data_IF_471920206505
#
_entry.id   IF_471920206505
#
_cell.length_a   1.000
_cell.length_b   1.000
_cell.length_c   1.000
_cell.angle_alpha   90.00
_cell.angle_beta   90.00
_cell.angle_gamma   90.00
#
_symmetry.space_group_name_H-M   'P 1'
#
loop_
_entity.id
_entity.type
_entity.pdbx_description
1 polymer ?
#
# COMPACT_ATOMS: atom_id res chain seq x y z
N UNK A 1 26.70 -32.63 44.41
CA UNK A 1 27.64 -32.03 44.56
C UNK A 1 28.10 -31.71 43.35
N UNK A 2 28.94 -30.10 43.86
CA UNK A 2 29.61 -29.44 43.03
C UNK A 2 29.16 -28.58 42.28
N UNK A 3 28.70 -27.16 42.45
CA UNK A 3 29.18 -25.95 41.85
C UNK A 3 30.66 -25.95 40.98
N UNK A 4 30.79 -24.81 39.96
CA UNK A 4 31.62 -24.42 39.39
C UNK A 4 31.25 -23.16 39.12
N UNK A 5 31.27 -22.44 39.72
CA UNK A 5 31.10 -20.77 39.19
C UNK A 5 32.71 -20.48 38.74
N UNK A 6 32.41 -19.59 37.06
CA UNK A 6 33.83 -19.11 37.02
C UNK A 6 33.40 -17.47 36.66
N UNK A 7 33.97 -16.68 37.14
CA UNK A 7 34.18 -15.32 37.65
C UNK A 7 35.30 -14.70 36.22
N UNK A 8 34.99 -13.36 36.04
CA UNK A 8 35.76 -12.73 35.41
C UNK A 8 36.48 -12.23 34.07
N UNK A 9 36.61 -10.68 33.44
CA UNK A 9 37.21 -10.05 34.36
C UNK A 9 37.02 -9.00 32.83
N UNK A 10 36.49 -7.47 33.20
CA UNK A 10 36.69 -6.24 32.74
C UNK A 10 38.53 -6.40 32.23
N UNK A 11 38.46 -5.77 31.44
CA UNK A 11 39.21 -4.93 31.15
C UNK A 11 39.46 -3.51 30.22
N UNK A 12 39.46 -2.17 31.22
CA UNK A 12 39.41 -0.90 30.53
C UNK A 12 41.11 -0.78 29.91
N UNK A 13 40.99 -0.50 28.62
CA UNK A 13 42.38 1.05 28.36
C UNK A 13 41.57 1.75 27.46
N UNK A 14 41.58 2.70 28.47
CA UNK A 14 41.75 4.65 27.53
C UNK A 14 42.90 4.64 26.73
N UNK A 15 42.96 4.95 26.09
CA UNK A 15 44.36 5.93 25.56
C UNK A 15 43.90 6.99 24.81
N UNK A 16 43.93 8.41 25.46
CA UNK A 16 43.91 9.74 24.92
C UNK A 16 44.96 10.18 24.46
N UNK A 17 45.44 10.64 23.24
CA UNK A 17 46.47 11.60 22.92
C UNK A 17 45.70 12.87 22.00
N UNK A 18 46.57 14.61 22.61
CA UNK A 18 46.09 15.12 22.42
C UNK A 18 46.63 15.81 21.66
N UNK A 19 46.73 16.95 20.91
CA UNK A 19 47.29 18.27 20.16
C UNK A 19 47.72 18.10 18.85
N UNK A 20 47.01 19.28 17.94
CA UNK A 20 48.10 19.73 16.81
C UNK A 20 47.33 21.06 16.30
N UNK A 21 47.46 22.26 16.69
CA UNK A 21 47.17 23.14 16.02
C UNK A 21 48.17 23.67 15.10
N UNK A 22 47.66 24.44 13.89
CA UNK A 22 47.85 25.56 13.24
C UNK A 22 47.35 26.36 12.46
N UNK A 23 47.15 27.57 12.82
CA UNK A 23 46.80 28.74 11.93
C UNK A 23 47.67 29.04 10.34
N UNK A 24 47.40 29.58 9.69
CA UNK A 24 47.24 30.36 8.30
C UNK A 24 46.38 31.00 8.31
N UNK A 25 46.37 32.17 8.08
CA UNK A 25 46.23 33.62 7.36
C UNK A 25 44.95 33.64 6.16
N UNK A 26 44.40 34.50 6.47
CA UNK A 26 43.97 35.28 5.43
C UNK A 26 44.51 36.42 4.97
N UNK A 27 44.72 37.28 3.78
CA UNK A 27 44.25 38.55 3.92
C UNK A 27 42.81 39.22 3.08
N UNK A 28 42.23 40.42 3.48
CA UNK A 28 41.48 41.10 3.12
C UNK A 28 42.08 41.57 1.49
N UNK A 29 40.94 41.91 0.88
CA UNK A 29 40.66 43.50 0.30
C UNK A 29 39.47 43.24 0.03
N UNK A 30 38.59 44.44 0.76
CA UNK A 30 37.14 45.52 -0.08
C UNK A 30 37.37 46.02 -1.74
N UNK A 31 36.09 45.92 -2.27
CA UNK A 31 35.88 47.28 -2.55
C UNK A 31 34.53 47.09 -3.79
N UNK A 32 33.53 48.14 -3.26
CA UNK A 32 32.55 48.70 -3.75
C UNK A 32 31.62 48.43 -4.96
N UNK A 33 30.18 48.94 -4.46
CA UNK A 33 29.01 49.14 -5.15
C UNK A 33 29.52 50.36 -5.88
N UNK A 34 28.04 50.78 -7.00
CA UNK A 34 27.26 51.41 -6.49
C UNK A 34 25.73 50.61 -7.84
N UNK A 35 24.84 50.85 -6.82
CA UNK A 35 23.50 51.20 -7.77
C UNK A 35 23.00 51.38 -9.08
N UNK A 36 21.89 50.71 -9.88
CA UNK A 36 20.98 51.23 -10.17
C UNK A 36 19.36 50.48 -9.92
N UNK A 37 18.23 51.23 -9.26
CA UNK A 37 16.92 50.74 -9.20
C UNK A 37 16.70 51.00 -10.74
N UNK A 38 15.31 50.19 -11.29
CA UNK A 38 14.59 50.21 -11.85
C UNK A 38 13.04 50.05 -11.23
N UNK A 39 11.87 50.50 -10.58
CA UNK A 39 11.09 49.94 -10.59
C UNK A 39 9.66 49.74 -12.22
N UNK A 40 9.64 48.36 -12.27
CA UNK A 40 8.52 48.01 -12.90
C UNK A 40 6.95 47.64 -12.46
N UNK A 41 6.76 47.92 -12.20
CA UNK A 41 5.34 47.25 -11.35
C UNK A 41 4.51 46.81 -12.64
N UNK A 42 4.40 45.20 -11.93
CA UNK A 42 3.12 44.82 -13.01
C UNK A 42 2.35 44.30 -11.58
N UNK A 43 1.36 44.41 -12.71
CA UNK A 43 -0.09 44.12 -11.84
C UNK A 43 -0.66 42.47 -11.99
N UNK A 44 -0.86 41.82 -10.67
CA UNK A 44 -1.20 40.08 -10.77
C UNK A 44 -2.82 40.09 -10.96
N UNK A 45 -2.84 39.80 -12.34
CA UNK A 45 -4.33 39.39 -12.45
C UNK A 45 -4.37 37.95 -12.52
N UNK A 46 -5.48 37.49 -11.12
CA UNK A 46 -5.50 36.35 -10.93
C UNK A 46 -6.72 35.79 -12.20
N UNK A 47 -6.49 34.66 -12.78
CA UNK A 47 -7.51 34.28 -13.21
C UNK A 47 -7.19 32.67 -13.23
N UNK A 48 -7.70 31.81 -12.62
CA UNK A 48 -7.64 30.44 -13.34
C UNK A 48 -8.25 30.31 -14.09
N UNK A 49 -8.30 29.20 -15.35
CA UNK A 49 -8.72 28.55 -16.35
C UNK A 49 -10.07 27.65 -16.35
N UNK A 50 -11.35 27.58 -15.87
CA UNK A 50 -12.23 26.77 -16.24
C UNK A 50 -12.25 25.97 -17.22
N UNK A 51 -11.34 24.64 -16.88
CA UNK A 51 -11.74 23.98 -17.93
C UNK A 51 -13.22 23.81 -18.06
N UNK A 52 -13.82 23.78 -19.03
CA UNK A 52 -14.73 23.08 -19.75
C UNK A 52 -14.74 21.99 -20.76
N UNK A 53 -15.60 21.22 -20.22
CA UNK A 53 -15.51 19.25 -20.71
C UNK A 53 -16.53 19.84 -21.97
N UNK A 54 -16.52 20.00 -23.40
CA UNK A 54 -17.37 20.24 -23.72
C UNK A 54 -17.52 17.89 -24.45
N UNK A 55 -18.69 17.56 -23.89
CA UNK A 55 -19.31 16.66 -24.45
C UNK A 55 -19.74 16.67 -25.72
N UNK A 56 -19.20 15.98 -26.77
CA UNK A 56 -20.14 15.94 -28.14
C UNK A 56 -21.11 15.00 -27.71
N UNK A 57 -22.21 15.21 -28.06
CA UNK A 57 -23.79 14.19 -28.03
C UNK A 57 -23.73 13.92 -29.59
N UNK A 58 -24.11 13.12 -30.00
CA UNK A 58 -24.38 12.50 -31.33
C UNK A 58 -25.46 11.54 -31.03
N UNK A 59 -26.72 12.34 -31.03
CA UNK A 59 -28.24 11.62 -31.14
C UNK A 59 -28.40 10.58 -32.09
N UNK A 60 -28.47 9.40 -31.63
CA UNK A 60 -29.65 9.28 -32.07
C UNK A 60 -30.98 8.46 -30.90
N UNK A 61 -32.19 8.74 -31.09
CA UNK A 61 -33.45 8.58 -30.83
C UNK A 61 -33.72 7.18 -31.06
N UNK A 62 -33.80 6.28 -30.11
CA UNK A 62 -35.11 5.11 -30.42
C UNK A 62 -35.49 4.73 -28.61
N UNK A 63 -36.67 4.77 -29.00
CA UNK A 63 -38.09 4.58 -27.90
C UNK A 63 -37.90 3.43 -27.39
N UNK A 64 -38.08 3.57 -26.07
CA UNK A 64 -38.94 2.68 -25.46
C UNK A 64 -38.18 1.08 -24.94
N UNK A 65 -38.31 1.36 -23.20
CA UNK A 65 -37.30 0.18 -22.64
C UNK A 65 -37.23 1.40 -20.99
N UNK A 66 -37.69 0.97 -20.17
CA UNK A 66 -37.57 1.52 -18.88
C UNK A 66 -36.89 0.16 -18.49
N UNK A 67 -35.63 -0.17 -18.51
CA UNK A 67 -34.83 -0.52 -17.63
C UNK A 67 -34.63 0.77 -16.51
N UNK A 68 -35.48 0.17 -15.42
CA UNK A 68 -34.77 0.46 -14.09
C UNK A 68 -33.49 -0.28 -13.99
N UNK A 69 -32.34 0.33 -13.88
CA UNK A 69 -30.71 -0.03 -13.72
C UNK A 69 -31.27 -0.18 -12.54
N UNK A 70 -31.00 -1.18 -11.78
CA UNK A 70 -30.91 -1.59 -10.21
C UNK A 70 -29.86 -1.12 -9.64
N UNK A 71 -29.23 -0.22 -8.79
CA UNK A 71 -28.27 0.49 -8.64
C UNK A 71 -27.21 -0.88 -7.82
N UNK A 72 -26.84 -1.29 -7.87
CA UNK A 72 -25.41 -2.14 -7.95
C UNK A 72 -25.28 -2.30 -6.20
N UNK A 73 -25.42 -3.53 -5.16
CA UNK A 73 -25.59 -3.51 -3.96
C UNK A 73 -24.43 -2.35 -3.63
N UNK A 74 -22.87 -2.01 -3.93
CA UNK A 74 -22.23 -1.51 -3.70
C UNK A 74 -22.77 -0.09 -2.88
N UNK A 75 -23.55 0.70 -4.17
CA UNK A 75 -24.40 1.87 -4.10
C UNK A 75 -25.83 2.04 -3.13
N UNK A 76 -26.00 0.78 -3.41
CA UNK A 76 -27.10 0.70 -1.91
C UNK A 76 -26.36 0.65 -0.42
N UNK A 77 -25.53 -0.37 -0.28
CA UNK A 77 -25.04 0.22 0.89
C UNK A 77 -23.95 1.72 1.73
N UNK A 78 -23.79 2.20 0.26
CA UNK A 78 -22.96 3.89 0.34
C UNK A 78 -24.05 4.42 0.89
N UNK A 79 -25.01 4.36 0.46
CA UNK A 79 -26.17 5.42 0.37
C UNK A 79 -26.98 4.99 2.08
N UNK A 80 -26.73 4.02 2.54
CA UNK A 80 -26.98 3.48 3.65
C UNK A 80 -25.96 3.47 5.27
N UNK A 81 -24.65 3.96 4.42
CA UNK A 81 -23.55 3.68 5.36
C UNK A 81 -23.37 5.03 6.47
N UNK A 82 -23.23 5.37 7.80
CA UNK A 82 -22.72 6.16 8.30
C UNK A 82 -21.47 6.37 8.02
N UNK A 83 -20.73 7.90 8.61
CA UNK A 83 -19.73 8.27 7.82
C UNK A 83 -18.85 7.56 8.59
N UNK A 84 -19.15 6.88 10.05
CA UNK A 84 -17.92 6.29 10.54
C UNK A 84 -17.72 5.01 9.79
N UNK A 85 -18.94 4.12 9.64
CA UNK A 85 -19.03 2.99 9.02
C UNK A 85 -17.86 3.30 7.81
N UNK A 86 -18.49 4.17 6.77
CA UNK A 86 -17.49 4.24 5.72
C UNK A 86 -15.99 4.57 6.08
N UNK A 87 -15.44 5.31 7.04
CA UNK A 87 -14.19 5.65 7.21
C UNK A 87 -13.69 4.02 7.93
N UNK A 88 -14.19 3.43 8.78
CA UNK A 88 -13.51 1.79 9.11
C UNK A 88 -13.16 1.16 7.79
N UNK A 89 -14.28 1.00 7.04
CA UNK A 89 -14.00 0.29 5.52
C UNK A 89 -12.53 0.66 4.49
N UNK A 90 -11.97 1.86 5.17
CA UNK A 90 -10.70 2.19 4.61
C UNK A 90 -9.67 2.16 5.63
N UNK A 91 -9.92 1.24 6.10
CA UNK A 91 -8.72 0.50 7.30
C UNK A 91 -8.40 -0.75 6.81
N UNK A 92 -7.51 -1.42 6.99
CA UNK A 92 -6.80 -3.01 6.70
C UNK A 92 -5.87 -3.28 8.40
N UNK A 93 -6.63 -4.09 9.35
CA UNK A 93 -5.54 -4.06 10.21
C UNK A 93 -5.55 -5.71 10.27
N UNK A 94 -4.04 -6.11 11.39
CA UNK A 94 -4.21 -7.26 11.62
C UNK A 94 -5.28 -7.53 13.11
N UNK A 95 -5.61 -8.82 13.28
CA UNK A 95 -6.34 -9.37 13.73
C UNK A 95 -5.73 -8.71 15.74
N UNK A 96 -4.38 -8.75 15.59
CA UNK A 96 -4.30 -8.55 17.18
C UNK A 96 -4.60 -6.75 17.27
N UNK A 97 -4.48 -6.16 16.20
CA UNK A 97 -4.82 -4.75 16.60
C UNK A 97 -6.55 -4.60 16.91
N UNK A 98 -7.21 -5.18 16.17
CA UNK A 98 -8.58 -5.35 16.50
C UNK A 98 -9.23 -5.83 17.76
N UNK A 99 -8.32 -6.84 18.27
CA UNK A 99 -8.69 -7.55 19.29
C UNK A 99 -7.83 -7.04 20.20
N UNK A 100 -6.85 -6.58 20.55
CA UNK A 100 -5.79 -5.89 21.40
C UNK A 100 -4.79 -7.48 22.36
N UNK A 101 -5.04 -8.39 21.58
CA UNK A 101 -3.98 -9.52 21.58
C UNK A 101 -3.18 -9.36 21.34
N UNK A 102 -2.08 -10.48 21.57
CA UNK A 102 -0.53 -10.22 21.41
C UNK A 102 -0.21 -11.27 20.15
N UNK A 103 -0.84 -12.35 20.21
CA UNK A 103 -1.03 -13.23 19.01
C UNK A 103 -3.04 -13.83 18.95
N UNK A 104 -3.18 -13.91 17.65
CA UNK A 104 -4.39 -14.32 17.25
C UNK A 104 -4.50 -15.33 16.14
N UNK A 105 -4.63 -16.51 16.59
CA UNK A 105 -4.92 -18.06 15.74
C UNK A 105 -6.54 -17.91 15.76
N UNK A 106 -7.32 -17.98 16.45
CA UNK A 106 -8.82 -17.93 16.34
C UNK A 106 -9.76 -16.91 16.11
N UNK A 107 -11.03 -17.08 15.54
CA UNK A 107 -11.76 -16.21 15.63
C UNK A 107 -13.04 -16.43 16.33
N UNK A 108 -12.95 -16.07 17.58
CA UNK A 108 -14.21 -16.03 18.71
C UNK A 108 -15.11 -14.88 19.04
N UNK A 109 -15.69 -14.84 19.89
CA UNK A 109 -16.48 -14.14 20.97
C UNK A 109 -15.95 -12.45 20.92
N UNK A 110 -14.43 -12.54 20.90
CA UNK A 110 -13.85 -11.04 20.93
C UNK A 110 -13.77 -10.59 19.83
N UNK A 111 -13.22 -11.50 18.71
CA UNK A 111 -13.08 -11.10 17.23
C UNK A 111 -14.35 -10.71 16.58
N UNK A 112 -15.63 -11.10 17.29
CA UNK A 112 -16.97 -11.10 16.63
C UNK A 112 -17.64 -9.74 17.19
N UNK A 113 -17.25 -9.04 18.59
CA UNK A 113 -17.48 -8.06 19.55
C UNK A 113 -16.35 -7.03 18.67
N UNK A 114 -15.28 -7.72 18.21
CA UNK A 114 -14.17 -6.26 17.73
C UNK A 114 -14.59 -5.46 16.41
N UNK A 115 -15.12 -6.81 15.69
CA UNK A 115 -15.58 -6.10 13.98
C UNK A 115 -16.76 -5.67 14.19
N UNK A 116 -18.02 -5.37 15.59
CA UNK A 116 -18.90 -5.13 15.13
C UNK A 116 -18.74 -3.79 16.16
N UNK A 117 -17.66 -3.47 16.82
CA UNK A 117 -17.39 -1.71 17.41
C UNK A 117 -16.47 -1.31 16.00
N UNK A 118 -15.45 -2.30 15.20
CA UNK A 118 -14.60 -1.38 14.46
C UNK A 118 -14.96 -2.47 13.12
N UNK A 119 -15.49 -1.70 12.21
CA UNK A 119 -16.67 -2.83 11.34
C UNK A 119 -15.09 -2.29 10.02
N UNK A 120 -13.78 -2.83 10.21
CA UNK A 120 -12.55 -2.14 9.14
C UNK A 120 -13.53 -2.76 7.76
N UNK A 121 -12.59 -2.07 6.80
CA UNK A 121 -12.55 -2.92 5.54
C UNK A 121 -11.79 -4.19 4.94
N UNK A 122 -10.53 -4.82 5.92
CA UNK A 122 -10.18 -5.68 6.02
C UNK A 122 -9.51 -6.38 6.83
N UNK A 123 -8.84 -7.10 7.29
CA UNK A 123 -7.84 -7.98 7.84
C UNK A 123 -6.13 -8.72 6.64
N UNK A 124 -5.37 -8.48 7.82
CA UNK A 124 -4.15 -8.70 6.89
C UNK A 124 -3.50 -9.83 8.10
N UNK A 125 -3.20 -10.77 7.68
CA UNK A 125 -2.49 -12.06 8.67
C UNK A 125 -0.72 -12.40 7.96
N UNK A 126 -0.37 -12.75 9.29
CA UNK A 126 1.19 -13.22 9.21
C UNK A 126 1.29 -14.56 9.67
N UNK A 127 2.50 -15.35 9.74
CA UNK A 127 2.98 -16.28 9.54
C UNK A 127 2.75 -16.77 10.53
N UNK A 128 2.71 -15.73 11.90
CA UNK A 128 2.36 -16.38 13.51
C UNK A 128 0.84 -16.34 13.74
N UNK A 129 -0.43 -15.99 12.71
CA UNK A 129 -1.35 -16.35 12.73
C UNK A 129 -1.72 -17.92 12.44
N UNK A 130 -1.01 -18.37 11.43
CA UNK A 130 -1.10 -19.84 10.40
C UNK A 130 -0.49 -21.03 11.50
N UNK A 131 -1.34 -21.96 12.13
CA UNK A 131 -0.94 -23.19 12.92
C UNK A 131 -1.07 -24.34 11.88
N UNK A 132 -2.27 -24.35 11.02
CA UNK A 132 -2.41 -25.23 10.56
C UNK A 132 -3.58 -24.84 9.46
N UNK A 133 -3.69 -25.45 7.95
CA UNK A 133 -4.54 -25.22 6.88
C UNK A 133 -6.15 -25.26 7.81
N UNK A 134 -6.53 -26.26 8.57
CA UNK A 134 -7.86 -26.32 9.07
C UNK A 134 -7.79 -25.29 10.12
N UNK A 135 -7.18 -24.50 11.47
CA UNK A 135 -7.23 -23.87 11.63
C UNK A 135 -7.52 -22.41 11.20
N UNK A 136 -6.70 -22.45 10.18
CA UNK A 136 -6.25 -21.19 9.19
C UNK A 136 -7.89 -21.11 8.51
N UNK A 137 -8.38 -21.77 8.30
CA UNK A 137 -9.63 -22.01 7.57
C UNK A 137 -10.98 -21.56 8.12
N UNK A 138 -10.97 -22.55 9.41
CA UNK A 138 -12.02 -22.02 10.91
C UNK A 138 -11.90 -20.76 11.11
N UNK A 139 -10.46 -19.95 11.33
CA UNK A 139 -10.23 -18.94 11.53
C UNK A 139 -11.07 -17.69 10.56
N UNK A 140 -10.33 -17.61 9.03
CA UNK A 140 -10.88 -17.07 8.04
C UNK A 140 -12.43 -17.30 7.66
N UNK A 141 -12.86 -18.14 8.24
CA UNK A 141 -14.42 -18.05 7.83
C UNK A 141 -15.13 -17.52 8.94
N UNK A 142 -14.85 -17.48 9.91
CA UNK A 142 -15.25 -17.26 11.26
C UNK A 142 -15.54 -15.60 11.21
N UNK A 143 -14.29 -14.67 10.40
CA UNK A 143 -14.20 -13.50 10.48
C UNK A 143 -15.35 -13.18 9.31
N UNK A 144 -15.17 -13.68 8.29
CA UNK A 144 -16.41 -13.43 7.46
C UNK A 144 -17.43 -13.39 8.03
N UNK A 145 -17.91 -14.63 8.81
CA UNK A 145 -19.36 -14.72 8.66
C UNK A 145 -19.63 -13.59 10.41
N UNK A 146 -19.28 -13.20 10.73
CA UNK A 146 -18.93 -12.19 11.79
C UNK A 146 -19.00 -10.83 10.90
N UNK A 147 -18.06 -10.74 9.97
CA UNK A 147 -18.82 -9.17 9.15
C UNK A 147 -19.65 -9.56 8.68
N UNK A 148 -20.38 -10.30 7.96
CA UNK A 148 -21.33 -10.50 7.43
C UNK A 148 -22.84 -10.22 7.91
N UNK A 149 -22.82 -10.24 9.24
CA UNK A 149 -23.87 -9.70 10.13
C UNK A 149 -24.13 -8.05 9.82
N UNK A 150 -23.38 -7.56 9.30
CA UNK A 150 -23.21 -6.38 8.96
C UNK A 150 -23.35 -6.20 7.51
N UNK A 151 -24.05 -7.11 6.95
CA UNK A 151 -23.76 -7.09 5.58
C UNK A 151 -22.94 -6.79 4.79
N UNK A 152 -21.76 -6.86 5.33
CA UNK A 152 -20.07 -5.94 4.61
C UNK A 152 -19.32 -7.32 4.60
N UNK A 153 -18.79 -7.70 3.92
CA UNK A 153 -17.72 -9.02 4.43
C UNK A 153 -16.16 -8.74 4.39
N UNK A 154 -15.15 -9.12 4.46
CA UNK A 154 -13.98 -8.60 4.67
C UNK A 154 -12.76 -8.84 3.64
N UNK A 155 -11.98 -7.95 3.20
CA UNK A 155 -10.92 -8.21 2.50
C UNK A 155 -10.07 -9.45 3.49
N UNK A 156 -9.34 -10.21 3.44
CA UNK A 156 -8.24 -10.99 3.93
C UNK A 156 -7.22 -11.45 3.04
N UNK A 157 -6.12 -11.10 3.22
CA UNK A 157 -5.14 -10.77 3.10
C UNK A 157 -4.10 -11.31 3.47
N UNK A 158 -3.10 -12.02 2.62
CA UNK A 158 -2.13 -11.89 2.80
C UNK A 158 -0.75 -11.93 1.88
N UNK A 159 0.64 -11.76 2.84
CA UNK A 159 1.88 -11.95 1.46
C UNK A 159 2.01 -12.86 1.67
N UNK A 160 2.04 -13.69 0.00
CA UNK A 160 2.08 -14.92 -0.31
C UNK A 160 3.02 -15.22 -1.71
N UNK A 161 4.35 -13.69 -1.55
CA UNK A 161 4.86 -13.70 -3.02
C UNK A 161 5.66 -14.54 -3.70
N UNK A 162 5.69 -15.77 -3.05
CA UNK A 162 6.45 -16.88 -3.34
C UNK A 162 7.87 -16.64 -2.78
N UNK A 163 9.03 -18.08 -2.91
CA UNK A 163 10.30 -17.32 -2.75
C UNK A 163 10.23 -17.11 -1.04
N UNK A 164 11.42 -16.12 -0.99
CA UNK A 164 11.66 -15.55 0.66
C UNK A 164 10.49 -14.90 1.37
N UNK A 165 9.00 -14.48 0.46
CA UNK A 165 8.29 -14.38 1.03
C UNK A 165 7.15 -15.23 0.95
N UNK A 166 6.68 -16.29 1.47
CA UNK A 166 5.88 -17.84 1.38
C UNK A 166 5.47 -17.81 3.16
N UNK A 167 4.50 -16.90 3.39
CA UNK A 167 4.20 -17.20 4.44
C UNK A 167 3.19 -18.37 5.08
N UNK A 168 2.35 -18.35 3.60
CA UNK A 168 1.57 -19.85 3.65
C UNK A 168 1.89 -20.92 3.37
N UNK A 169 2.91 -21.17 2.60
CA UNK A 169 4.03 -22.36 2.38
C UNK A 169 4.77 -22.78 3.10
N UNK A 170 5.46 -21.64 4.08
CA UNK A 170 5.99 -22.12 4.98
C UNK A 170 5.76 -22.48 6.53
N UNK A 171 4.23 -22.63 6.56
CA UNK A 171 3.62 -22.38 7.54
C UNK A 171 2.86 -23.67 7.38
N UNK A 172 2.56 -23.42 6.29
CA UNK A 172 1.01 -24.74 5.58
C UNK A 172 1.60 -25.86 4.89
N UNK A 173 2.59 -25.43 4.46
CA UNK A 173 3.02 -26.83 3.65
C UNK A 173 2.61 -26.86 1.89
N UNK A 174 1.88 -25.77 2.20
CA UNK A 174 1.62 -25.23 0.25
C UNK A 174 2.56 -25.49 -0.91
N UNK A 175 2.63 -25.20 -2.13
CA UNK A 175 3.21 -25.47 -3.10
C UNK A 175 4.53 -24.42 -3.26
N UNK A 176 5.81 -24.82 -2.42
CA UNK A 176 6.97 -23.67 -2.54
C UNK A 176 7.81 -23.21 -3.80
N UNK A 177 7.98 -21.91 -3.86
CA UNK A 177 8.27 -21.18 -5.00
C UNK A 177 10.17 -20.68 -4.88
N UNK A 178 10.66 -20.81 -5.95
CA UNK A 178 12.02 -20.24 -5.18
C UNK A 178 12.20 -19.04 -5.53
N UNK A 179 12.94 -17.95 -5.35
CA UNK A 179 12.91 -16.71 -5.69
C UNK A 179 12.23 -16.11 -6.97
N UNK A 180 11.80 -14.67 -7.14
CA UNK A 180 10.85 -14.21 -8.50
C UNK A 180 12.59 -14.29 -9.45
N UNK A 181 13.60 -13.99 -9.00
CA UNK A 181 14.72 -13.50 -9.48
C UNK A 181 15.11 -14.76 -10.70
N UNK A 182 14.70 -16.04 -9.91
CA UNK A 182 15.12 -16.95 -10.68
C UNK A 182 14.59 -17.53 -11.57
N UNK A 183 13.35 -16.93 -12.30
CA UNK A 183 11.67 -16.85 -12.79
C UNK A 183 12.07 -16.10 -14.15
N UNK A 184 12.30 -14.83 -13.26
CA UNK A 184 12.60 -13.89 -14.01
C UNK A 184 14.00 -13.70 -15.18
N UNK A 185 15.23 -14.50 -14.52
CA UNK A 185 16.29 -14.67 -15.26
C UNK A 185 16.09 -15.63 -16.35
N UNK A 186 14.58 -16.80 -16.42
CA UNK A 186 14.24 -17.32 -17.36
C UNK A 186 13.50 -16.95 -18.69
N UNK A 187 12.86 -15.32 -17.76
CA UNK A 187 12.49 -14.93 -18.86
C UNK A 187 11.11 -15.33 -19.65
N UNK A 188 10.02 -16.49 -18.75
CA UNK A 188 9.21 -17.15 -19.64
C UNK A 188 7.73 -16.79 -18.60
N UNK A 189 7.19 -15.89 -19.09
CA UNK A 189 5.83 -15.20 -18.57
C UNK A 189 5.28 -16.58 -17.73
N UNK A 190 5.00 -17.34 -18.72
CA UNK A 190 3.88 -18.38 -18.50
C UNK A 190 4.12 -19.09 -17.20
N UNK A 191 5.59 -19.01 -16.70
CA UNK A 191 5.64 -19.67 -15.32
C UNK A 191 4.94 -18.50 -14.67
N UNK A 192 5.23 -17.46 -14.44
CA UNK A 192 4.80 -16.12 -13.66
C UNK A 192 3.21 -16.43 -13.13
N UNK A 193 2.35 -16.68 -14.48
CA UNK A 193 1.11 -17.27 -14.89
C UNK A 193 0.64 -18.31 -13.94
N UNK A 194 1.35 -19.45 -13.54
CA UNK A 194 1.70 -20.52 -13.25
C UNK A 194 1.65 -20.29 -11.86
N UNK A 195 2.48 -19.76 -11.43
CA UNK A 195 2.86 -19.23 -9.85
C UNK A 195 1.96 -18.61 -9.26
N UNK A 196 0.98 -16.80 -10.28
CA UNK A 196 -0.15 -16.20 -9.10
C UNK A 196 -1.45 -17.33 -9.28
N UNK A 197 -1.62 -18.15 -10.49
CA UNK A 197 -2.51 -19.08 -10.84
C UNK A 197 -2.63 -20.40 -9.13
N UNK A 198 -1.17 -20.99 -9.03
CA UNK A 198 -1.51 -21.98 -7.92
C UNK A 198 -1.62 -20.94 -6.72
N UNK A 199 -0.52 -19.79 -6.16
CA UNK A 199 -0.58 -19.26 -4.79
C UNK A 199 -2.07 -18.74 -4.97
N UNK A 200 -3.05 -18.10 -5.61
CA UNK A 200 -4.21 -17.57 -5.63
C UNK A 200 -5.52 -19.06 -5.44
N UNK A 201 -4.84 -20.39 -5.99
CA UNK A 201 -5.86 -21.10 -5.43
C UNK A 201 -5.83 -21.60 -4.67
N UNK A 202 -4.48 -22.14 -3.93
CA UNK A 202 -3.93 -22.65 -3.04
C UNK A 202 -4.73 -21.46 -1.44
N UNK A 203 -4.42 -19.87 -1.54
CA UNK A 203 -4.43 -19.28 -0.56
C UNK A 203 -6.45 -19.21 -0.64
N UNK A 204 -6.55 -18.92 -1.70
CA UNK A 204 -8.29 -19.20 -1.84
C UNK A 204 -8.96 -19.92 -1.30
N UNK A 205 -8.38 -21.65 -1.42
CA UNK A 205 -9.11 -22.60 -0.67
C UNK A 205 -9.02 -22.68 0.74
N UNK A 206 -8.39 -21.52 1.69
CA UNK A 206 -7.77 -21.13 2.78
C UNK A 206 -9.49 -19.98 3.16
N UNK A 207 -9.22 -19.49 2.17
CA UNK A 207 -10.27 -18.45 2.35
C UNK A 207 -9.69 -16.85 2.44
N UNK A 208 -8.41 -16.64 2.57
CA UNK A 208 -7.53 -15.30 1.74
C UNK A 208 -8.66 -14.92 0.34
N UNK A 209 -8.87 -13.92 -0.55
CA UNK A 209 -9.19 -13.46 -1.03
C UNK A 209 -8.75 -12.12 -1.49
N UNK A 210 -7.15 -11.29 -0.89
CA UNK A 210 -6.36 -10.52 -1.75
C UNK A 210 -4.80 -11.29 -1.64
N UNK A 211 -4.08 -10.78 -2.48
CA UNK A 211 -2.64 -11.66 -2.32
C UNK A 211 -2.16 -10.04 -2.11
N UNK A 212 -0.86 -9.50 -1.31
CA UNK A 212 0.34 -8.75 -1.68
C UNK A 212 1.15 -8.87 -2.07
N UNK A 213 1.03 -9.41 -3.39
CA UNK A 213 1.60 -9.96 -4.83
C UNK A 213 0.97 -9.78 -6.21
N UNK A 214 2.10 -9.52 -6.97
CA UNK A 214 3.57 -9.42 -6.99
C UNK A 214 4.17 -8.08 -6.83
N UNK A 215 5.33 -8.92 -6.88
CA UNK A 215 6.36 -7.84 -6.38
C UNK A 215 6.84 -6.67 -7.96
N UNK A 216 6.21 -5.31 -8.18
CA UNK A 216 6.89 -4.92 -9.24
C UNK A 216 7.38 -4.13 -9.55
N UNK A 217 8.61 -4.30 -8.62
CA UNK A 217 9.98 -3.66 -8.39
C UNK A 217 10.54 -3.78 -9.54
N UNK A 218 11.89 -2.93 -9.95
CA UNK A 218 12.89 -3.53 -10.74
C UNK A 218 14.35 -3.42 -9.80
N UNK A 219 15.06 -4.20 -9.99
CA UNK A 219 16.34 -4.17 -9.28
C UNK A 219 17.35 -3.29 -10.11
N UNK A 220 17.03 -2.30 -9.46
CA UNK A 220 18.41 -1.21 -9.87
C UNK A 220 19.51 -0.96 -8.96
N UNK A 221 19.33 -1.14 -7.89
CA UNK A 221 20.36 -1.27 -7.24
C UNK A 221 20.59 -2.61 -6.17
N UNK A 222 21.71 -3.31 -5.90
CA UNK A 222 22.60 -4.56 -6.06
C UNK A 222 22.51 -4.88 -4.32
N UNK A 223 22.23 -3.81 -3.38
CA UNK A 223 22.26 -3.04 -1.98
C UNK A 223 20.56 -3.85 -2.00
N UNK A 224 19.98 -3.70 -2.59
CA UNK A 224 18.35 -3.34 -2.74
C UNK A 224 17.89 -4.56 -1.44
N UNK A 225 17.19 -4.43 -0.61
CA UNK A 225 16.73 -5.27 0.50
C UNK A 225 15.83 -6.44 -0.14
N UNK A 226 14.91 -5.95 -0.60
CA UNK A 226 13.81 -7.10 -1.79
C UNK A 226 14.90 -8.07 -2.62
N UNK A 227 15.71 -7.52 -3.04
CA UNK A 227 16.99 -9.21 -3.31
C UNK A 227 16.08 -10.11 -4.53
N UNK A 228 16.11 -11.26 -4.09
CA UNK A 228 15.64 -12.22 -4.81
C UNK A 228 13.60 -12.26 -5.15
N UNK A 229 13.11 -11.30 -4.21
CA UNK A 229 11.90 -10.93 -4.40
C UNK A 229 11.75 -10.45 -5.77
N UNK A 230 12.54 -9.62 -6.59
CA UNK A 230 12.32 -8.85 -7.65
C UNK A 230 12.79 -9.69 -9.15
N UNK A 231 11.79 -10.01 -9.69
CA UNK A 231 12.08 -10.86 -11.16
C UNK A 231 13.06 -10.46 -11.32
N UNK A 232 13.72 -9.29 -11.80
CA UNK A 232 14.73 -8.61 -12.10
C UNK A 232 15.61 -7.07 -12.72
N UNK A 233 16.52 -6.96 -13.30
CA UNK A 233 16.85 -5.59 -13.19
C UNK A 233 16.51 -5.12 -14.43
N UNK A 234 15.47 -5.95 -15.82
CA UNK A 234 15.25 -5.21 -17.07
C UNK A 234 13.73 -4.87 -16.83
N UNK A 235 13.04 -3.41 -16.58
CA UNK A 235 12.05 -3.68 -16.38
C UNK A 235 11.20 -3.93 -17.86
N UNK A 236 11.71 -4.39 -18.50
CA UNK A 236 10.53 -5.04 -19.87
C UNK A 236 10.40 -6.72 -19.35
N UNK A 237 11.20 -7.08 -18.75
CA UNK A 237 10.95 -8.35 -17.99
C UNK A 237 10.48 -8.77 -16.87
N UNK A 238 10.25 -7.78 -15.74
CA UNK A 238 9.43 -7.28 -14.95
C UNK A 238 7.95 -7.05 -15.27
N UNK A 239 8.04 -6.33 -16.16
CA UNK A 239 6.83 -6.10 -16.48
C UNK A 239 5.83 -6.89 -17.01
N UNK A 240 6.52 -8.22 -18.27
CA UNK A 240 5.84 -9.25 -18.67
C UNK A 240 5.96 -9.73 -17.54
N UNK A 241 6.53 -10.44 -16.66
CA UNK A 241 6.06 -11.77 -15.26
C UNK A 241 5.27 -10.87 -14.45
N UNK A 242 5.06 -9.81 -13.95
CA UNK A 242 4.04 -9.11 -13.49
C UNK A 242 3.12 -9.07 -13.62
N UNK A 243 2.31 -8.88 -14.98
CA UNK A 243 1.47 -8.69 -16.48
C UNK A 243 0.92 -10.05 -15.86
N UNK A 244 1.38 -11.48 -16.41
CA UNK A 244 1.65 -12.84 -16.31
C UNK A 244 1.19 -13.17 -14.70
N UNK A 245 1.78 -12.65 -13.62
CA UNK A 245 1.53 -13.20 -12.47
C UNK A 245 -0.04 -12.74 -11.97
N UNK A 246 -0.11 -11.52 -12.17
CA UNK A 246 -1.58 -11.02 -11.83
C UNK A 246 -2.45 -11.61 -12.41
N UNK A 247 -2.44 -12.03 -14.28
CA UNK A 247 -3.09 -12.80 -14.99
C UNK A 247 -3.60 -14.08 -13.74
N UNK A 248 -2.61 -14.55 -13.26
CA UNK A 248 -2.60 -15.91 -12.82
C UNK A 248 -3.17 -16.10 -11.41
N UNK A 249 -3.26 -14.85 -10.72
CA UNK A 249 -4.24 -14.47 -9.44
C UNK A 249 -5.91 -14.61 -9.76
N UNK A 250 -5.98 -13.45 -10.75
CA UNK A 250 -7.47 -13.53 -11.19
C UNK A 250 -8.08 -14.68 -12.22
N UNK A 251 -7.63 -15.57 -12.52
CA UNK A 251 -8.34 -16.71 -12.84
C UNK A 251 -8.66 -17.53 -11.57
N UNK A 252 -7.66 -17.12 -10.76
CA UNK A 252 -7.83 -18.28 -9.44
C UNK A 252 -8.67 -17.54 -8.37
N UNK A 253 -9.12 -16.53 -8.81
CA UNK A 253 -10.19 -15.36 -7.99
C UNK A 253 -9.97 -14.82 -6.63
N UNK A 254 -8.28 -14.58 -6.87
CA UNK A 254 -8.08 -13.93 -5.59
C UNK A 254 -7.60 -12.16 -6.18
N UNK A 255 -7.69 -11.14 -5.54
CA UNK A 255 -7.56 -10.23 -5.84
C UNK A 255 -5.74 -9.97 -6.26
N UNK A 256 -5.21 -9.56 -7.16
CA UNK A 256 -3.33 -9.30 -6.94
C UNK A 256 -2.98 -7.40 -6.31
N UNK A 257 -1.89 -7.35 -6.24
CA UNK A 257 -1.86 -6.30 -5.50
C UNK A 257 -0.19 -5.89 -5.72
N UNK A 258 -0.11 -4.82 -6.97
CA UNK A 258 0.96 -4.56 -6.83
C UNK A 258 1.59 -4.07 -6.26
N UNK A 259 3.17 -3.98 -6.24
CA UNK A 259 4.28 -3.56 -5.06
C UNK A 259 5.30 -3.06 -5.32
N UNK A 260 6.11 -2.29 -4.70
CA UNK A 260 5.79 -0.84 -4.07
C UNK A 260 6.00 0.48 -4.88
N UNK A 261 4.93 0.72 -5.25
CA UNK A 261 4.42 1.99 -6.25
C UNK A 261 5.41 3.29 -5.30
N UNK A 262 5.96 4.23 -5.81
CA UNK A 262 6.69 4.34 -7.51
C UNK A 262 7.62 3.48 -7.49
N UNK A 263 8.29 2.92 -7.18
CA UNK A 263 9.30 1.74 -7.05
C UNK A 263 10.42 1.81 -6.12
N UNK A 264 10.43 0.57 -4.94
CA UNK A 264 11.41 0.42 -4.22
C UNK A 264 13.11 -0.01 -4.29
N UNK A 265 13.01 -0.32 -5.86
CA UNK A 265 14.09 -1.56 -6.61
C UNK A 265 15.50 -0.40 -6.39
N UNK A 266 15.38 0.87 -6.42
CA UNK A 266 16.80 1.65 -6.72
C UNK A 266 17.11 1.89 -5.17
N UNK A 267 16.55 1.68 -4.52
CA UNK A 267 17.27 1.76 -2.49
C UNK A 267 18.14 0.78 -2.11
N UNK A 268 19.19 1.41 -1.09
CA UNK A 268 19.79 0.66 -0.51
C UNK A 268 19.14 0.77 1.29
N UNK A 269 18.17 1.05 1.39
CA UNK A 269 17.91 1.28 2.94
C UNK A 269 16.78 0.25 3.38
N UNK A 270 15.83 0.53 4.42
CA UNK A 270 14.95 -0.69 5.09
C UNK A 270 13.95 0.19 5.99
N UNK A 271 12.52 0.28 5.31
CA UNK A 271 11.57 1.06 5.45
C UNK A 271 11.12 0.19 7.37
N UNK A 272 11.50 -0.80 7.14
CA UNK A 272 11.89 -0.83 9.05
C UNK A 272 12.50 -0.56 9.94
N UNK A 273 13.16 -0.26 9.65
CA UNK A 273 14.83 0.71 10.61
C UNK A 273 14.98 2.15 10.70
N UNK A 274 14.63 2.47 9.02
CA UNK A 274 15.42 3.55 8.76
C UNK A 274 13.87 4.51 8.46
N UNK A 275 13.88 5.70 9.02
CA UNK A 275 12.86 6.88 9.58
C UNK A 275 12.93 7.76 8.19
N UNK A 276 13.92 7.93 7.26
CA UNK A 276 13.42 8.23 5.95
C UNK A 276 14.66 7.31 4.91
N UNK A 277 13.52 6.85 3.74
CA UNK A 277 14.25 6.15 2.67
C UNK A 277 14.08 7.71 1.48
N UNK A 278 15.15 7.39 0.73
CA UNK A 278 14.89 8.93 -0.27
C UNK A 278 15.90 7.86 -1.72
N UNK A 279 14.72 8.13 -2.76
CA UNK A 279 15.26 7.55 -3.77
C UNK A 279 15.65 8.87 -4.81
N UNK A 280 17.30 8.94 -5.29
CA UNK A 280 17.43 10.00 -6.18
C UNK A 280 16.99 9.50 -7.62
N UNK A 281 15.91 9.77 -8.18
CA UNK A 281 15.50 9.02 -8.92
C UNK A 281 14.82 10.43 -9.99
N UNK A 282 14.80 10.69 -11.02
CA UNK A 282 14.09 11.57 -12.13
C UNK A 282 12.79 11.67 -12.37
N UNK A 283 11.83 12.04 -12.35
CA UNK A 283 10.48 11.72 -12.96
C UNK A 283 10.48 11.03 -14.52
N UNK A 284 11.13 11.26 -15.22
CA UNK A 284 12.09 10.90 -16.35
C UNK A 284 12.48 9.12 -16.45
N UNK A 285 12.77 8.90 -15.50
CA UNK A 285 13.81 7.90 -15.09
C UNK A 285 12.50 7.02 -14.60
N UNK A 286 11.75 7.44 -13.71
CA UNK A 286 10.62 6.35 -13.12
C UNK A 286 9.54 5.54 -14.37
N UNK A 287 9.35 7.03 -15.23
CA UNK A 287 8.66 6.51 -16.67
C UNK A 287 9.69 5.59 -17.25
N UNK A 288 10.90 5.22 -17.39
CA UNK A 288 11.18 4.68 -18.79
C UNK A 288 11.55 3.52 -17.87
N UNK A 289 11.85 3.30 -16.57
CA UNK A 289 11.96 2.00 -15.57
C UNK A 289 10.61 1.12 -15.06
N UNK A 290 10.74 2.34 -13.66
CA UNK A 290 9.63 1.74 -12.52
C UNK A 290 8.22 1.66 -13.03
N UNK A 291 7.81 2.38 -13.82
CA UNK A 291 6.64 2.34 -13.72
C UNK A 291 6.04 1.64 -14.87
N UNK A 292 6.85 0.68 -15.39
CA UNK A 292 6.56 -0.11 -16.82
C UNK A 292 6.19 -0.87 -16.57
N UNK A 293 6.46 -1.79 -15.92
CA UNK A 293 5.69 -3.03 -14.57
C UNK A 293 4.56 -2.68 -14.35
N UNK A 294 4.19 -1.30 -13.65
CA UNK A 294 3.36 -1.04 -12.34
C UNK A 294 2.29 -0.95 -13.94
N UNK A 295 2.25 -0.15 -15.17
CA UNK A 295 1.66 0.08 -16.12
C UNK A 295 1.39 -1.51 -16.53
N UNK A 296 1.73 -2.23 -17.04
CA UNK A 296 1.45 -3.27 -17.28
C UNK A 296 0.48 -4.25 -16.66
N UNK A 297 0.85 -4.27 -15.49
CA UNK A 297 -0.26 -4.52 -14.50
C UNK A 297 -1.40 -4.13 -14.42
N UNK A 298 -1.13 -2.74 -14.19
CA UNK A 298 -2.58 -2.11 -14.33
C UNK A 298 -3.21 -2.46 -15.42
N UNK A 299 -2.60 -2.30 -16.84
CA UNK A 299 -3.33 -3.00 -18.24
C UNK A 299 -3.56 -4.66 -18.03
N UNK A 300 -3.29 -4.92 -17.18
CA UNK A 300 -3.53 -6.39 -16.83
C UNK A 300 -4.99 -6.48 -16.28
N UNK A 301 -5.49 -5.61 -15.54
CA UNK A 301 -6.33 -5.45 -14.52
C UNK A 301 -6.42 -5.61 -13.27
N UNK A 302 -5.15 -5.58 -12.58
CA UNK A 302 -4.78 -5.62 -10.95
C UNK A 302 -5.96 -4.59 -10.40
N UNK A 303 -6.16 -5.45 -9.38
CA UNK A 303 -7.18 -4.85 -8.24
C UNK A 303 -6.56 -4.38 -7.12
N UNK A 304 -5.38 -4.30 -6.94
CA UNK A 304 -4.76 -3.33 -5.79
C UNK A 304 -3.09 -2.36 -6.13
N UNK A 305 -3.18 -1.60 -5.70
CA UNK A 305 -1.94 -1.02 -6.14
C UNK A 305 -1.30 -0.72 -4.14
N UNK A 306 -0.30 -0.95 -3.87
CA UNK A 306 0.05 -0.95 -2.74
C UNK A 306 1.41 0.35 -2.80
N UNK A 307 1.32 1.71 -2.32
CA UNK A 307 1.90 2.70 -1.95
C UNK A 307 3.22 2.27 -0.71
N UNK A 308 4.46 2.85 -1.63
CA UNK A 308 5.13 2.72 -0.29
C UNK A 308 5.93 4.14 0.46
N UNK A 309 6.60 3.74 0.98
CA UNK A 309 7.17 5.09 2.02
C UNK A 309 8.24 5.95 2.10
N UNK A 310 8.57 5.86 0.23
CA UNK A 310 10.02 6.06 -0.20
C UNK A 310 9.61 7.63 -0.40
N UNK A 311 10.65 8.93 -0.02
CA UNK A 311 10.53 9.68 -0.87
C UNK A 311 11.85 9.79 -2.00
N UNK A 312 10.90 10.36 -3.65
CA UNK A 312 11.10 10.35 -4.38
C UNK A 312 11.76 11.64 -4.96
N UNK A 313 13.15 11.84 -5.07
CA UNK A 313 13.48 13.44 -5.41
C UNK A 313 13.09 14.05 -6.61
N UNK A 314 12.75 13.16 -7.78
CA UNK A 314 12.02 13.69 -8.59
C UNK A 314 10.73 13.86 -9.26
N UNK A 315 9.92 13.14 -7.79
CA UNK A 315 8.67 13.72 -7.49
C UNK A 315 8.30 14.97 -7.06
N UNK A 316 9.03 15.29 -6.28
CA UNK A 316 9.40 17.13 -5.56
C UNK A 316 9.10 17.70 -4.82
N UNK A 317 8.02 16.55 -3.93
CA UNK A 317 7.03 17.18 -2.40
C UNK A 317 7.80 16.91 -1.72
N UNK A 318 8.80 16.06 -1.02
CA UNK A 318 9.64 15.36 -0.30
C UNK A 318 9.09 14.79 1.21
N UNK A 319 7.97 14.47 0.56
CA UNK A 319 7.23 13.51 1.38
C UNK A 319 7.02 11.78 1.10
N UNK A 320 6.74 10.63 1.65
CA UNK A 320 6.48 9.62 1.43
C UNK A 320 5.42 9.43 0.62
N UNK A 321 5.86 8.98 -0.69
CA UNK A 321 4.98 8.09 -1.46
C UNK A 321 3.40 7.96 -1.27
N UNK A 322 3.05 7.24 -0.11
CA UNK A 322 2.04 6.84 0.40
C UNK A 322 1.00 8.35 1.20
N UNK A 323 1.67 9.53 1.49
CA UNK A 323 1.30 10.65 1.67
C UNK A 323 1.46 11.59 0.94
N UNK A 324 1.67 11.62 -0.58
CA UNK A 324 1.86 12.61 -1.41
C UNK A 324 0.81 12.11 -2.38
N UNK A 325 0.36 13.64 -2.92
CA UNK A 325 -0.73 13.51 -3.37
C UNK A 325 -0.41 13.86 -5.12
N UNK A 326 0.77 14.18 -5.09
CA UNK A 326 2.10 14.10 -6.37
C UNK A 326 1.71 12.42 -6.64
N UNK A 327 2.13 11.68 -5.61
CA UNK A 327 2.55 10.05 -5.99
C UNK A 327 1.46 9.50 -6.35
N UNK A 328 -0.03 9.42 -5.22
CA UNK A 328 -0.87 9.09 -5.59
C UNK A 328 -2.06 9.12 -6.33
N UNK A 329 -2.53 10.48 -6.25
CA UNK A 329 -3.57 11.28 -7.14
C UNK A 329 -2.88 11.65 -8.64
N UNK A 330 -1.94 12.32 -9.15
CA UNK A 330 -1.64 12.23 -9.92
C UNK A 330 -0.95 11.32 -11.09
N UNK A 331 0.54 10.74 -10.09
CA UNK A 331 1.13 9.76 -10.96
C UNK A 331 0.03 8.64 -11.16
N UNK A 332 -0.02 7.83 -9.83
CA UNK A 332 -0.95 6.35 -10.36
C UNK A 332 -1.95 6.55 -10.83
N UNK A 333 -2.91 7.45 -10.10
CA UNK A 333 -4.41 7.46 -10.60
C UNK A 333 -4.38 8.31 -11.82
N UNK A 334 -3.94 9.44 -11.89
CA UNK A 334 -4.36 10.27 -13.56
C UNK A 334 -2.99 9.64 -14.33
N UNK A 335 -1.69 9.77 -14.33
CA UNK A 335 -0.70 9.69 -15.24
C UNK A 335 -0.79 8.07 -15.91
N UNK A 336 -0.55 6.96 -15.00
CA UNK A 336 -1.15 5.40 -14.94
C UNK A 336 -2.24 4.91 -15.33
N UNK A 337 -3.41 5.62 -15.06
CA UNK A 337 -4.84 5.60 -15.23
C UNK A 337 -4.98 4.51 -14.64
N UNK A 338 -4.36 4.18 -13.21
CA UNK A 338 -5.30 3.19 -11.90
C UNK A 338 -6.40 3.72 -11.41
N UNK A 339 -7.67 2.52 -11.58
CA UNK A 339 -8.78 2.79 -11.15
C UNK A 339 -9.13 1.69 -10.18
N UNK A 340 -8.45 0.72 -9.77
CA UNK A 340 -7.83 -0.32 -8.10
C UNK A 340 -8.57 0.66 -6.81
N UNK A 341 -7.63 -0.03 -6.02
CA UNK A 341 -7.49 0.31 -4.99
C UNK A 341 -6.20 0.72 -4.68
N UNK A 342 -5.85 1.64 -4.31
CA UNK A 342 -4.87 2.36 -3.67
C UNK A 342 -4.54 2.29 -2.42
N UNK A 343 -3.79 1.45 -1.60
CA UNK A 343 -3.55 0.68 -0.65
C UNK A 343 -2.01 1.67 0.36
N UNK A 344 -1.63 2.00 1.53
CA UNK A 344 -0.55 2.03 1.79
C UNK A 344 0.67 0.80 1.91
N UNK A 345 1.71 0.97 1.89
CA UNK A 345 2.10 0.24 2.86
C UNK A 345 2.30 0.02 4.29
N UNK A 346 2.62 -0.61 5.22
CA UNK A 346 2.26 -1.13 6.56
C UNK A 346 3.02 0.43 7.36
N UNK A 347 1.67 1.23 7.71
CA UNK A 347 1.87 2.82 8.40
C UNK A 347 2.80 2.21 9.66
N UNK A 348 2.92 0.91 10.11
CA UNK A 348 3.58 0.90 11.67
C UNK A 348 5.08 0.53 11.44
N UNK A 349 5.14 0.66 10.03
CA UNK A 349 6.79 0.89 9.45
C UNK A 349 7.61 1.99 10.60
N UNK A 350 8.78 2.32 10.49
CA UNK A 350 9.66 3.07 11.52
C UNK A 350 9.60 4.28 10.43
N UNK A 351 9.60 3.95 9.18
CA UNK A 351 9.79 5.59 7.82
C UNK A 351 8.30 6.09 7.96
N UNK A 352 7.15 5.40 8.84
CA UNK A 352 5.85 6.74 8.81
C UNK A 352 5.54 6.81 10.78
N UNK A 353 5.70 5.34 11.41
CA UNK A 353 5.28 5.48 12.84
C UNK A 353 6.30 6.19 13.22
N UNK A 354 7.74 6.54 12.54
CA UNK A 354 9.23 7.17 13.42
C UNK A 354 8.81 8.82 13.36
N UNK A 355 8.15 8.99 12.14
CA UNK A 355 7.86 10.74 11.94
C UNK A 355 6.90 11.08 12.44
N UNK A 356 5.75 10.62 11.92
CA UNK A 356 4.16 10.90 11.47
C UNK A 356 3.38 9.99 12.82
N UNK A 357 2.34 10.82 13.72
CA UNK A 357 1.46 10.23 14.63
C UNK A 357 0.43 9.44 13.83
N UNK A 358 0.09 8.67 14.08
CA UNK A 358 -1.42 7.63 13.40
C UNK A 358 -1.79 8.47 12.89
N UNK A 359 -2.90 9.29 13.30
CA UNK A 359 -3.74 10.34 13.02
C UNK A 359 -3.29 11.04 11.78
N UNK A 360 -2.27 11.59 12.19
CA UNK A 360 -1.62 12.65 11.21
C UNK A 360 -1.48 11.74 9.81
N UNK A 361 -0.73 10.75 10.07
CA UNK A 361 -0.43 9.87 8.76
C UNK A 361 -1.47 9.44 8.27
N UNK A 362 -2.83 8.77 8.90
CA UNK A 362 -3.76 8.69 8.16
C UNK A 362 -4.63 10.01 7.33
N UNK A 363 -4.68 10.98 7.97
CA UNK A 363 -5.38 12.38 7.39
C UNK A 363 -4.48 12.51 6.16
N UNK A 364 -3.41 12.67 6.06
CA UNK A 364 -2.50 12.92 4.74
C UNK A 364 -2.19 11.54 3.58
N UNK A 365 -2.41 10.30 4.24
CA UNK A 365 -2.65 9.38 3.15
C UNK A 365 -3.90 9.26 2.42
N UNK A 366 -5.32 9.51 2.94
CA UNK A 366 -6.57 9.77 2.52
C UNK A 366 -6.61 11.02 1.96
N UNK A 367 -6.02 11.83 2.00
CA UNK A 367 -5.53 13.38 1.56
C UNK A 367 -4.80 13.33 0.26
N UNK A 368 -3.77 12.35 0.27
CA UNK A 368 -2.70 11.94 -1.24
C UNK A 368 -4.02 11.39 -2.27
N UNK A 369 -4.66 10.50 -1.85
CA UNK A 369 -5.61 9.94 -2.68
C UNK A 369 -5.98 8.16 -2.43
N UNK A 370 -5.38 7.77 -1.15
CA UNK A 370 -5.29 6.65 -0.78
C UNK A 370 -6.68 6.00 -0.50
N UNK A 371 -6.96 4.74 -0.62
CA UNK A 371 -8.52 4.58 -0.65
C UNK A 371 -8.72 3.80 0.56
N UNK A 372 -7.42 2.58 1.08
CA UNK A 372 -7.33 2.26 2.29
C UNK A 372 -5.70 2.27 2.76
N UNK A 373 -5.70 2.23 4.45
CA UNK A 373 -4.64 2.71 5.10
C UNK A 373 -4.71 1.33 5.63
N UNK A 374 -3.24 0.65 5.23
CA UNK A 374 -2.88 -0.85 5.77
C UNK A 374 -2.07 -0.44 7.21
N UNK A 375 -2.34 -1.40 8.02
CA UNK A 375 -1.80 -0.90 9.45
C UNK A 375 -1.46 0.00 9.84
N UNK A 376 -2.41 0.93 10.29
CA UNK A 376 -1.80 2.55 11.51
C UNK A 376 -1.18 2.15 12.44
N UNK A 377 -0.26 2.52 13.29
CA UNK A 377 0.38 2.30 14.25
C UNK A 377 -0.84 2.33 15.05
N UNK A 378 -2.10 2.78 15.54
CA UNK A 378 -3.13 3.46 16.11
C UNK A 378 -4.14 3.46 15.50
N UNK A 379 -5.10 2.72 15.34
CA UNK A 379 -6.25 2.59 14.77
C UNK A 379 -7.64 3.46 15.25
N UNK A 380 -7.13 3.66 16.46
CA UNK A 380 -8.24 4.55 17.12
C UNK A 380 -7.90 5.98 16.78
N UNK A 381 -7.03 6.47 16.86
CA UNK A 381 -6.30 7.49 17.04
C UNK A 381 -6.68 7.82 15.13
N UNK A 382 -6.11 6.95 14.24
CA UNK A 382 -6.51 7.05 12.90
C UNK A 382 -7.74 7.56 12.57
N UNK A 383 -8.83 6.61 12.73
CA UNK A 383 -10.33 6.86 12.54
C UNK A 383 -10.58 8.17 13.53
N UNK A 384 -9.83 8.57 14.51
CA UNK A 384 -10.86 9.83 14.93
C UNK A 384 -10.21 10.72 14.26
N UNK A 385 -8.98 10.90 13.47
CA UNK A 385 -8.30 12.00 13.07
C UNK A 385 -8.93 12.17 11.67
N UNK A 386 -9.31 11.11 10.85
CA UNK A 386 -10.05 10.93 9.72
C UNK A 386 -11.26 11.57 10.13
N UNK A 387 -12.14 11.51 11.01
CA UNK A 387 -13.13 11.13 11.24
C UNK A 387 -13.28 13.13 11.41
N UNK A 388 -12.53 13.62 12.15
CA UNK A 388 -12.26 15.04 12.28
C UNK A 388 -11.97 15.62 11.54
N UNK A 389 -10.91 15.34 10.43
CA UNK A 389 -10.99 16.14 9.61
C UNK A 389 -12.01 16.68 8.46
N UNK A 390 -12.58 15.22 8.57
CA UNK A 390 -14.13 15.47 7.66
C UNK A 390 -14.92 16.00 8.26
N UNK A 391 -15.17 15.99 9.81
CA UNK A 391 -16.27 16.80 10.34
C UNK A 391 -15.58 18.73 10.50
N UNK A 392 -14.25 19.13 10.12
CA UNK A 392 -14.03 20.41 10.13
C UNK A 392 -14.57 20.83 8.31
N UNK A 393 -14.26 19.61 7.52
CA UNK A 393 -14.25 20.13 6.00
C UNK A 393 -12.90 20.00 5.46
N UNK A 394 -12.02 19.35 5.82
CA UNK A 394 -10.74 19.14 5.42
C UNK A 394 -10.54 18.31 4.67
N UNK A 395 -11.10 17.04 4.96
CA UNK A 395 -11.46 16.20 4.22
C UNK A 395 -12.93 16.22 3.48
N UNK A 396 -13.67 16.10 2.58
CA UNK A 396 -14.82 16.10 1.81
C UNK A 396 -15.05 14.82 2.02
N UNK A 397 -16.79 14.75 2.51
CA UNK A 397 -17.55 13.62 2.20
C UNK A 397 -17.83 12.75 1.33
N UNK A 398 -17.36 13.62 0.36
CA UNK A 398 -17.33 12.97 -1.00
C UNK A 398 -15.92 11.98 -1.39
N UNK A 399 -14.84 12.79 -0.67
CA UNK A 399 -13.46 12.18 -1.13
C UNK A 399 -13.89 10.83 -0.61
N UNK A 400 -14.31 10.25 0.96
CA UNK A 400 -14.76 9.32 1.47
C UNK A 400 -15.46 8.14 0.59
N UNK A 401 -16.44 8.75 0.09
CA UNK A 401 -17.63 8.19 -0.59
C UNK A 401 -16.44 7.56 -2.09
N UNK A 402 -15.72 8.44 -2.46
CA UNK A 402 -14.91 7.69 -3.66
C UNK A 402 -14.28 6.67 -3.30
N UNK A 403 -13.73 6.66 -1.98
CA UNK A 403 -12.95 5.53 -1.80
C UNK A 403 -13.76 4.09 -1.84
N UNK A 404 -14.79 4.65 -0.34
CA UNK A 404 -15.88 3.70 -0.20
C UNK A 404 -16.81 2.86 -1.08
N UNK A 405 -16.63 3.60 -2.17
CA UNK A 405 -17.68 2.95 -3.27
C UNK A 405 -16.42 2.20 -4.04
N UNK A 406 -15.55 2.70 -4.49
CA UNK A 406 -14.68 1.42 -5.17
C UNK A 406 -14.34 0.42 -4.38
N UNK A 407 -14.30 -0.04 -2.60
CA UNK A 407 -13.91 -0.57 -1.86
C UNK A 407 -15.59 -1.44 -2.02
N UNK A 408 -16.57 -0.85 -1.87
CA UNK A 408 -17.60 -1.72 -2.13
C UNK A 408 -18.08 -2.37 -3.50
N UNK A 409 -17.70 -1.75 -4.55
CA UNK A 409 -17.39 -2.36 -5.89
C UNK A 409 -16.66 -3.70 -5.75
N UNK A 410 -15.39 -3.85 -5.25
CA UNK A 410 -14.51 -4.41 -5.31
C UNK A 410 -15.12 -6.10 -4.28
N UNK A 411 -15.91 -5.39 -3.20
CA UNK A 411 -16.32 -6.39 -2.60
C UNK A 411 -17.67 -6.93 -3.35
N UNK A 412 -18.73 -6.43 -4.16
CA UNK A 412 -19.65 -6.95 -4.59
C UNK A 412 -19.14 -7.67 -6.31
N UNK A 413 -18.08 -7.82 -6.32
CA UNK A 413 -16.84 -8.43 -7.28
C UNK A 413 -16.94 -9.63 -6.94
N UNK A 414 -15.99 -9.79 -5.17
CA UNK A 414 -15.87 -10.96 -4.88
C UNK A 414 -17.39 -11.54 -4.09
N UNK A 415 -18.18 -11.22 -3.89
CA UNK A 415 -19.51 -11.52 -3.55
C UNK A 415 -19.62 -11.27 -2.04
N UNK A 416 -19.08 -10.51 -1.44
CA UNK A 416 -18.58 -10.57 0.28
C UNK A 416 -19.91 -9.14 0.53
N UNK A 417 -20.75 -8.65 -0.41
CA UNK A 417 -22.45 -8.08 0.07
C UNK A 417 -23.43 -8.82 -0.01
N UNK A 418 -23.77 -8.96 1.07
CA UNK A 418 -24.87 -9.25 1.13
C UNK A 418 -25.82 -8.85 0.66
N UNK A 419 -27.36 -9.53 0.06
CA UNK A 419 -28.27 -8.73 -0.68
C UNK A 419 -29.29 -7.83 0.71
N UNK A 420 -29.47 -6.57 0.38
CA UNK A 420 -30.40 -5.79 1.39
C UNK A 420 -31.37 -6.22 1.58
N UNK A 421 -32.37 -6.59 2.57
CA UNK A 421 -33.63 -6.73 2.37
C UNK A 421 -34.63 -5.71 2.76
#
# INVERSE_FOLDING_TARGET
MRKKQIISILTTSLLAMACGCSNIDQPDTAEQTPTAAVETSLQTENSAPELHFQTTADSKQDASGTTETSDGLASQYLAKMTLEEKIYQMFMVTPEMLTGYGVVTEAGDSTKAALAQYPVGGLIYFAQNLETQEQTRTMLANCQAFAEESGIGLFLAVDEEGGTVARVADQLGTTAFSDMSVYGAQGDPQQAFDIGKTIGTEIGALGFNVDFAPVADVNLCSGNELGGRIFSSDASVVAEMVASEVRGFQESGVMATLKHFPGLGAEDGTAHYDTKIVIDRTLDQLRQEEFLPFSSGIEAGVDFVMVSHQVVTGIGDDLPGDLSYQTVTELLKCELGFQGIAITDSQAMNTISGVYGAGEAAVMSVQAGIDIVLMPEDLTQAFEAVRSAVKSGEISEERIDQSVRLILEKKEKLGLLTPLS
#
